data_IF_597473559941
#
_entry.id   IF_597473559941
#
_cell.length_a   1.000
_cell.length_b   1.000
_cell.length_c   1.000
_cell.angle_alpha   90.00
_cell.angle_beta   90.00
_cell.angle_gamma   90.00
#
_symmetry.space_group_name_H-M   'P 1'
#
loop_
_entity.id
_entity.type
_entity.pdbx_description
1 polymer ?
#
# COMPACT_ATOMS: atom_id res chain seq x y z
N UNK A 1 19.25 2.30 10.30
CA UNK A 1 18.02 1.77 9.30
C UNK A 1 17.29 1.82 8.60
N UNK A 2 17.37 1.19 7.15
CA UNK A 2 16.81 2.05 5.77
C UNK A 2 15.78 1.00 5.27
N UNK A 3 14.62 1.94 4.56
CA UNK A 3 13.53 1.60 4.08
C UNK A 3 13.84 -0.04 3.53
N UNK A 4 14.70 -0.12 2.77
CA UNK A 4 15.00 -1.81 1.96
C UNK A 4 14.79 -2.62 3.69
N UNK A 5 15.21 -2.40 3.89
CA UNK A 5 15.37 -3.17 5.63
C UNK A 5 14.47 -3.96 6.59
N UNK A 6 13.12 -3.23 5.87
CA UNK A 6 11.66 -2.91 6.27
C UNK A 6 10.83 -4.58 5.95
N UNK A 7 10.42 -5.37 6.92
CA UNK A 7 9.81 -6.55 6.39
C UNK A 7 8.68 -6.22 5.47
N UNK A 8 9.04 -7.16 4.30
CA UNK A 8 8.18 -7.05 3.22
C UNK A 8 8.50 -6.25 2.02
N UNK A 9 10.16 -5.34 2.24
CA UNK A 9 10.35 -4.12 1.71
C UNK A 9 11.96 -4.52 0.97
N UNK A 10 12.19 -4.12 0.09
CA UNK A 10 13.61 -4.26 -0.71
C UNK A 10 13.84 -2.93 -1.21
N UNK A 11 14.69 -2.94 -2.27
CA UNK A 11 15.45 -2.21 -2.84
C UNK A 11 14.87 -1.34 -4.04
N UNK A 12 13.71 -1.93 -4.23
CA UNK A 12 12.12 -1.66 -5.53
C UNK A 12 11.05 -0.91 -4.35
N UNK A 13 11.50 -1.29 -3.36
CA UNK A 13 10.34 -0.32 -2.23
C UNK A 13 10.73 0.56 -2.07
N UNK A 14 12.16 0.81 -1.53
CA UNK A 14 12.30 2.13 -1.42
C UNK A 14 12.96 2.94 -2.36
N UNK A 15 12.98 2.72 -3.76
CA UNK A 15 13.19 3.26 -5.01
C UNK A 15 11.31 4.22 -4.87
N UNK A 16 10.27 3.07 -5.04
CA UNK A 16 9.16 3.67 -5.21
C UNK A 16 8.39 4.59 -4.30
N UNK A 17 9.30 4.55 -3.01
CA UNK A 17 8.90 5.18 -1.52
C UNK A 17 9.44 6.49 -1.81
N UNK A 18 10.81 6.25 -2.64
CA UNK A 18 11.89 8.02 -2.96
C UNK A 18 10.63 8.72 -3.59
N UNK A 19 10.24 8.01 -5.14
CA UNK A 19 9.08 9.06 -5.83
C UNK A 19 7.63 9.92 -5.17
N UNK A 20 7.50 9.12 -4.39
CA UNK A 20 6.61 10.10 -3.34
C UNK A 20 7.27 10.61 -2.11
N UNK A 21 8.30 10.96 -2.21
CA UNK A 21 9.19 11.83 -1.11
C UNK A 21 9.43 11.00 0.14
N UNK A 22 9.42 9.78 0.22
CA UNK A 22 9.63 9.37 1.27
C UNK A 22 11.15 8.54 0.95
N UNK A 23 12.47 9.26 2.15
CA UNK A 23 13.70 8.85 1.65
C UNK A 23 13.95 7.94 3.06
N UNK A 24 13.13 8.30 4.21
CA UNK A 24 13.95 7.40 5.50
C UNK A 24 12.26 6.76 5.88
N UNK A 25 13.26 5.92 6.81
CA UNK A 25 12.30 4.94 7.93
C UNK A 25 11.24 5.89 9.16
N UNK A 26 11.85 6.77 9.35
CA UNK A 26 11.42 7.76 10.41
C UNK A 26 10.11 8.50 9.35
N UNK A 27 10.38 8.83 8.53
CA UNK A 27 9.40 9.95 7.34
C UNK A 27 8.21 8.55 6.90
N UNK A 28 8.71 7.67 6.61
CA UNK A 28 7.74 5.90 7.03
C UNK A 28 6.78 5.88 7.57
N UNK A 29 7.60 5.87 8.85
CA UNK A 29 6.77 5.28 9.66
C UNK A 29 5.90 6.56 10.58
N UNK A 30 6.17 7.73 10.23
CA UNK A 30 5.46 9.12 10.50
C UNK A 30 3.97 9.05 9.60
N UNK A 31 4.27 8.91 8.70
CA UNK A 31 2.90 9.00 7.46
C UNK A 31 1.46 8.53 7.41
N UNK A 32 0.76 8.65 7.53
CA UNK A 32 -0.68 8.02 7.50
C UNK A 32 -0.44 6.31 6.38
N UNK A 33 -0.68 5.52 6.71
CA UNK A 33 -0.49 4.18 5.72
C UNK A 33 -1.43 4.42 4.59
N UNK A 34 -2.88 5.09 4.21
CA UNK A 34 -3.71 5.49 3.20
C UNK A 34 -3.28 6.63 2.72
N UNK A 35 -2.74 7.63 3.06
CA UNK A 35 -2.40 8.41 2.72
C UNK A 35 -0.71 8.32 1.81
N UNK A 36 0.10 7.63 2.27
CA UNK A 36 1.15 7.24 1.68
C UNK A 36 1.02 6.33 0.30
N UNK A 37 -0.60 5.27 0.25
CA UNK A 37 -0.82 4.83 -0.48
C UNK A 37 -1.61 5.73 -1.56
N UNK A 38 -2.25 6.93 -1.46
CA UNK A 38 -2.92 7.49 -2.41
C UNK A 38 -1.68 8.15 -2.83
N UNK A 39 -0.69 8.69 -2.54
CA UNK A 39 0.65 9.33 -3.20
C UNK A 39 0.89 8.18 -4.10
N UNK A 40 0.93 7.01 -3.72
CA UNK A 40 1.60 5.78 -4.83
C UNK A 40 0.47 5.38 -5.71
N UNK A 41 -0.67 5.35 -5.21
CA UNK A 41 -1.63 5.35 -6.62
C UNK A 41 -1.72 6.38 -7.52
N UNK A 42 -1.36 7.82 -7.34
CA UNK A 42 -1.51 8.82 -8.37
C UNK A 42 0.16 8.41 -9.05
N UNK A 43 1.09 8.02 -8.81
CA UNK A 43 2.59 8.38 -9.11
C UNK A 43 3.35 7.10 -9.43
N UNK A 44 2.92 5.70 -9.34
CA UNK A 44 3.26 4.52 -9.49
C UNK A 44 2.13 3.19 -10.21
N UNK A 45 2.33 3.20 -11.27
CA UNK A 45 1.51 3.03 -12.02
C UNK A 45 1.59 1.30 -11.36
N UNK A 46 0.20 0.81 -11.68
CA UNK A 46 -0.37 -0.52 -10.93
C UNK A 46 -0.03 -0.75 -9.24
N UNK A 47 -0.23 0.11 -8.61
CA UNK A 47 -0.29 0.56 -7.43
C UNK A 47 -1.79 -0.15 -7.25
N UNK A 48 -1.64 -1.34 -6.63
CA UNK A 48 -2.81 -2.36 -6.12
C UNK A 48 -2.97 -2.31 -4.70
N UNK A 49 -4.44 -3.04 -4.62
CA UNK A 49 -4.17 -3.39 -2.78
C UNK A 49 -3.01 -4.14 -1.62
N UNK A 50 -2.14 -4.63 -2.74
CA UNK A 50 -1.43 -5.20 -2.14
C UNK A 50 -0.28 -4.31 -1.63
N UNK A 51 0.10 -3.42 -1.54
CA UNK A 51 0.89 -2.23 -1.75
C UNK A 51 0.84 -1.69 0.07
N UNK A 52 -1.26 -1.78 0.15
CA UNK A 52 -1.42 -0.92 0.95
C UNK A 52 -1.58 -1.72 2.52
N UNK A 53 -1.25 -2.67 2.08
CA UNK A 53 -0.85 -4.56 2.69
C UNK A 53 0.39 -4.28 3.26
N UNK A 54 1.34 -4.15 2.23
CA UNK A 54 3.03 -3.49 2.64
C UNK A 54 3.05 -2.82 3.65
N UNK A 55 2.33 -1.67 3.07
CA UNK A 55 2.81 -0.62 3.74
C UNK A 55 2.46 -0.77 5.46
N UNK A 56 1.07 -1.34 5.48
CA UNK A 56 0.74 -1.13 7.01
C UNK A 56 1.61 -2.90 7.64
N UNK A 57 1.73 -3.52 7.10
CA UNK A 57 2.94 -4.72 7.55
C UNK A 57 4.14 -4.30 7.99
N UNK A 58 4.60 -3.31 7.20
CA UNK A 58 5.90 -3.00 7.63
C UNK A 58 5.95 -1.99 8.85
N UNK A 59 4.91 -0.87 9.05
CA UNK A 59 4.57 0.27 10.13
C UNK A 59 4.69 -0.90 10.96
N UNK A 60 3.58 -2.49 11.45
CA UNK A 60 3.24 -2.75 12.42
C UNK A 60 4.41 -4.41 12.14
N UNK A 61 5.25 -4.21 12.12
CA UNK A 61 6.70 -5.48 11.78
C UNK A 61 5.53 -6.61 11.34
N UNK A 62 4.48 -6.87 10.34
CA UNK A 62 4.10 -7.65 10.50
C UNK A 62 4.15 -8.00 8.62
N UNK A 63 4.21 -9.30 8.48
CA UNK A 63 4.02 -10.05 7.64
C UNK A 63 2.73 -9.36 6.95
N UNK A 64 2.83 -8.99 5.73
CA UNK A 64 1.37 -8.35 4.91
C UNK A 64 0.50 -9.48 4.67
N UNK A 65 0.80 -10.53 4.55
CA UNK A 65 -0.20 -11.45 4.80
C UNK A 65 -1.12 -11.59 5.50
N UNK A 66 -0.79 -11.28 6.58
CA UNK A 66 -1.29 -11.13 8.34
C UNK A 66 -2.15 -9.78 8.08
N UNK A 67 -1.73 -8.72 7.48
CA UNK A 67 -2.57 -7.16 7.44
C UNK A 67 -3.83 -7.88 6.44
N UNK A 68 -3.44 -8.28 5.31
CA UNK A 68 -4.73 -9.07 4.28
C UNK A 68 -5.40 -9.96 4.98
N UNK A 69 -5.31 -11.07 6.09
CA UNK A 69 -6.46 -11.66 6.53
C UNK A 69 -6.97 -11.43 7.84
N UNK A 70 -6.61 -10.22 8.44
CA UNK A 70 -6.66 -9.78 9.71
C UNK A 70 -7.31 -8.78 9.82
N UNK A 71 -7.24 -7.58 8.29
CA UNK A 71 -7.52 -5.85 8.73
C UNK A 71 -8.44 -5.76 6.74
N UNK A 72 -8.02 -6.47 5.92
CA UNK A 72 -8.45 -6.36 4.56
C UNK A 72 -9.93 -5.89 4.56
N UNK A 73 -11.08 -6.10 5.48
CA UNK A 73 -12.00 -5.26 5.51
C UNK A 73 -12.32 -4.43 5.88
N UNK A 74 -11.70 -3.55 6.46
CA UNK A 74 -11.42 -2.11 7.35
C UNK A 74 -10.45 -1.71 6.46
N UNK A 75 -9.35 -2.02 5.82
CA UNK A 75 -8.88 -1.58 4.86
C UNK A 75 -9.67 -0.93 3.61
N UNK A 76 -10.40 -2.07 2.97
CA UNK A 76 -11.27 -1.93 1.91
C UNK A 76 -12.46 -0.53 2.24
N UNK A 77 -12.93 -0.47 3.20
CA UNK A 77 -13.68 0.50 3.76
C UNK A 77 -13.04 1.71 3.43
N UNK A 78 -11.99 1.53 4.42
CA UNK A 78 -11.25 3.55 4.32
C UNK A 78 -10.55 3.40 2.91
N UNK A 79 -10.14 2.79 2.44
CA UNK A 79 -10.46 3.25 0.91
C UNK A 79 -11.46 3.41 0.06
N UNK A 80 -12.48 2.88 0.70
CA UNK A 80 -13.91 3.41 -0.41
C UNK A 80 -14.02 4.87 -0.06
N UNK A 81 -13.99 5.00 1.35
CA UNK A 81 -14.51 6.28 1.79
C UNK A 81 -13.29 7.67 1.20
N UNK A 82 -12.37 7.24 1.03
CA UNK A 82 -11.34 7.97 0.16
C UNK A 82 -11.30 8.25 -1.31
N UNK A 83 -12.71 7.30 -1.48
CA UNK A 83 -12.62 6.92 -3.49
C UNK A 83 -11.13 6.14 -3.81
N UNK A 84 -10.42 5.52 -3.23
CA UNK A 84 -9.43 4.78 -3.66
C UNK A 84 -9.66 3.19 -3.78
N UNK A 85 -10.81 3.05 -3.14
CA UNK A 85 -11.25 1.65 -3.76
C UNK A 85 -10.49 0.69 -4.77
N UNK A 86 -10.37 -0.49 -5.05
CA UNK A 86 -10.55 -1.34 -6.18
C UNK A 86 -11.30 -1.55 -6.54
N UNK A 87 -11.17 -1.35 -7.75
CA UNK A 87 -12.91 -1.56 -8.51
C UNK A 87 -12.66 -2.70 -8.68
N UNK A 88 -13.83 -3.28 -8.05
CA UNK A 88 -13.77 -4.90 -8.64
C UNK A 88 -13.77 -4.91 -10.16
N UNK A 89 -13.21 -5.83 -10.68
CA UNK A 89 -13.15 -6.08 -11.97
C UNK A 89 -14.02 -6.38 -12.32
N UNK A 90 -15.07 -5.11 -12.79
CA UNK A 90 -16.11 -5.41 -13.58
C UNK A 90 -16.11 -5.23 -14.99
N UNK A 91 -15.05 -6.00 -15.14
CA UNK A 91 -15.11 -6.67 -16.70
C UNK A 91 -14.66 -8.13 -16.74
N UNK A 92 -15.96 -8.89 -16.42
CA UNK A 92 -16.53 -10.27 -17.08
C UNK A 92 -17.31 -10.37 -17.59
N UNK A 93 -18.59 -9.25 -17.78
CA UNK A 93 -20.10 -10.12 -18.35
C UNK A 93 -20.24 -8.90 -19.50
N UNK A 94 -19.44 -9.20 -20.86
CA UNK A 94 -19.43 -8.63 -21.80
C UNK A 94 -18.70 -9.67 -22.89
N UNK A 95 -19.57 -11.25 -23.14
CA UNK A 95 -19.21 -11.16 -24.30
C UNK A 95 -20.51 -12.50 -24.41
N UNK A 96 -21.67 -11.05 -25.55
CA UNK A 96 -23.19 -11.71 -26.13
C UNK A 96 -22.89 -12.77 -26.82
#
# INVERSE_FOLDING_TARGET
MRIKDLKGFGEKSEEILAKVGIHSVDEFMAIDPFELYKKLKKTVPRTGLNSIYAIIGAQEDKHWQVIAREKKTEILFRLDDMGLAPKSSQKKKDNE
#
